data_IF_158078875065
#
_entry.id   IF_158078875065
#
_cell.length_a   1.000
_cell.length_b   1.000
_cell.length_c   1.000
_cell.angle_alpha   90.00
_cell.angle_beta   90.00
_cell.angle_gamma   90.00
#
_symmetry.space_group_name_H-M   'P 1'
#
loop_
_entity.id
_entity.type
_entity.pdbx_description
1 polymer ?
#
# COMPACT_ATOMS: atom_id res chain seq x y z
N UNK A 1 1.36 16.06 -6.01
CA UNK A 1 0.97 14.44 -6.15
C UNK A 1 0.89 13.44 -4.94
N UNK A 2 0.44 13.25 -4.64
CA UNK A 2 -0.40 12.01 -3.31
C UNK A 2 1.35 11.31 -3.27
N UNK A 3 1.36 11.01 -1.72
CA UNK A 3 2.23 10.02 -1.23
C UNK A 3 2.44 8.78 -1.54
N UNK A 4 3.11 8.35 -2.28
CA UNK A 4 2.85 6.63 -2.31
C UNK A 4 3.81 5.49 -1.82
N UNK A 5 4.91 6.24 -1.18
CA UNK A 5 5.57 5.48 -0.62
C UNK A 5 5.77 5.16 0.75
N UNK A 6 4.76 4.44 1.26
CA UNK A 6 4.20 3.56 2.09
C UNK A 6 5.06 2.21 2.16
N UNK A 7 5.20 1.39 3.71
CA UNK A 7 6.18 -0.02 3.88
C UNK A 7 4.27 -0.16 4.59
N UNK A 8 4.24 -1.64 4.43
CA UNK A 8 3.11 -2.14 5.42
C UNK A 8 3.27 -2.69 6.74
N UNK A 9 2.43 -2.27 7.71
CA UNK A 9 3.01 -2.59 9.13
C UNK A 9 2.76 -3.88 8.91
N UNK A 10 3.28 -4.80 9.28
CA UNK A 10 3.17 -6.51 9.72
C UNK A 10 3.23 -6.69 11.34
N UNK A 11 2.94 -7.63 11.60
CA UNK A 11 3.49 -8.16 12.74
C UNK A 11 4.27 -9.30 12.76
N UNK A 12 5.59 -8.98 13.23
CA UNK A 12 6.88 -9.29 12.73
C UNK A 12 6.48 -11.24 13.79
N UNK A 13 5.84 -11.17 15.01
CA UNK A 13 5.82 -12.70 15.66
C UNK A 13 5.14 -13.17 14.58
N UNK A 14 3.52 -13.57 14.06
CA UNK A 14 2.81 -14.15 13.35
C UNK A 14 2.88 -13.72 11.83
N UNK A 15 3.52 -13.05 11.11
CA UNK A 15 3.97 -12.40 9.84
C UNK A 15 2.55 -12.12 9.57
N UNK A 16 1.19 -11.98 10.06
CA UNK A 16 -0.06 -11.07 10.16
C UNK A 16 -0.22 -9.40 8.99
N UNK A 17 -0.58 -9.54 8.47
CA UNK A 17 -1.05 -8.20 8.02
C UNK A 17 -2.67 -7.59 8.68
N UNK A 18 -2.14 -6.25 9.47
CA UNK A 18 -3.82 -6.22 9.79
C UNK A 18 -4.56 -5.35 8.89
N UNK A 19 -5.84 -6.17 8.21
CA UNK A 19 -6.35 -5.11 7.06
C UNK A 19 -8.17 -5.62 7.13
N UNK A 20 -8.41 -4.62 7.18
CA UNK A 20 -10.03 -4.19 7.01
C UNK A 20 -10.54 -4.70 5.29
N UNK A 21 -11.11 -5.61 4.77
CA UNK A 21 -11.62 -5.72 3.34
C UNK A 21 -13.01 -5.51 3.30
N UNK A 22 -13.44 -4.87 2.68
CA UNK A 22 -14.78 -4.42 1.70
C UNK A 22 -14.83 -4.71 0.60
N UNK A 23 -15.99 -5.54 0.27
CA UNK A 23 -16.35 -5.96 -1.47
C UNK A 23 -17.37 -4.93 -1.54
N UNK A 24 -17.13 -4.53 -3.09
CA UNK A 24 -18.60 -3.75 -3.69
C UNK A 24 -18.99 -4.98 -4.72
N UNK A 25 -20.55 -3.98 -5.41
CA UNK A 25 -20.49 -4.76 -6.73
C UNK A 25 -19.95 -4.03 -7.52
N UNK A 26 -19.69 -5.06 -9.11
CA UNK A 26 -18.80 -4.34 -9.90
C UNK A 26 -19.36 -3.27 -10.46
N UNK A 27 -19.05 -2.13 -10.83
CA UNK A 27 -19.55 -1.37 -11.37
C UNK A 27 -20.00 -1.55 -12.73
N UNK A 28 -20.43 -0.55 -13.94
CA UNK A 28 -20.78 -0.88 -15.39
C UNK A 28 -19.12 -0.36 -16.19
N UNK A 29 -18.26 -0.03 -14.98
CA UNK A 29 -17.06 0.88 -16.07
C UNK A 29 -16.31 -0.27 -15.38
N UNK A 30 -15.59 -0.88 -16.10
CA UNK A 30 -14.34 -1.77 -15.94
C UNK A 30 -13.29 -0.81 -15.13
N UNK A 31 -13.03 -1.17 -14.23
CA UNK A 31 -11.44 -0.52 -13.32
C UNK A 31 -11.72 0.35 -12.75
N UNK A 32 -13.00 1.12 -12.61
CA UNK A 32 -13.31 2.34 -12.29
C UNK A 32 -12.67 2.79 -10.53
N UNK A 33 -11.99 3.25 -10.60
CA UNK A 33 -10.93 4.18 -9.59
C UNK A 33 -12.26 4.64 -8.43
N UNK A 34 -13.38 5.33 -8.60
CA UNK A 34 -14.46 5.49 -8.01
C UNK A 34 -15.40 4.49 -7.59
N UNK A 35 -15.52 3.40 -7.99
CA UNK A 35 -16.08 2.66 -7.60
C UNK A 35 -15.41 1.25 -7.80
N UNK A 36 -14.15 1.00 -6.60
CA UNK A 36 -13.69 -0.67 -7.14
C UNK A 36 -14.47 -1.56 -6.75
N UNK A 37 -13.90 -2.63 -7.32
CA UNK A 37 -14.89 -3.65 -6.50
C UNK A 37 -14.23 -4.50 -5.23
N UNK A 38 -13.60 -4.06 -5.19
CA UNK A 38 -12.70 -4.54 -3.49
C UNK A 38 -11.87 -3.35 -3.13
N UNK A 39 -12.38 -3.20 -1.81
CA UNK A 39 -10.95 -1.87 -1.33
C UNK A 39 -10.52 -2.93 0.06
N UNK A 40 -9.17 -2.43 0.51
CA UNK A 40 -8.35 -2.60 1.75
C UNK A 40 -7.76 -1.57 2.20
N UNK A 41 -8.39 -1.80 3.68
CA UNK A 41 -7.56 -0.57 4.48
C UNK A 41 -6.74 -1.29 5.17
N UNK A 42 -5.48 -0.91 5.70
CA UNK A 42 -4.43 -1.19 6.04
C UNK A 42 -4.13 -0.20 6.68
N UNK A 43 -2.91 -0.15 7.51
CA UNK A 43 -1.62 0.55 8.36
C UNK A 43 -0.16 0.50 8.09
N UNK A 44 -0.03 1.78 7.52
CA UNK A 44 0.84 1.54 6.73
C UNK A 44 2.34 2.63 7.41
N UNK A 45 3.68 3.04 7.11
CA UNK A 45 4.38 3.72 7.41
C UNK A 45 5.28 4.22 6.33
N UNK A 46 5.50 5.57 5.98
CA UNK A 46 6.09 6.43 4.87
C UNK A 46 7.69 5.39 5.36
N UNK A 47 8.17 5.28 3.80
CA UNK A 47 9.40 5.02 3.30
C UNK A 47 10.25 6.20 2.83
N UNK A 48 10.91 7.18 3.41
CA UNK A 48 10.90 7.80 2.73
C UNK A 48 12.26 7.83 1.68
N UNK A 49 13.12 6.68 1.94
CA UNK A 49 14.30 6.76 1.20
C UNK A 49 13.88 5.90 -0.10
N UNK A 50 12.66 5.40 -0.61
CA UNK A 50 12.00 4.35 -0.86
C UNK A 50 10.83 5.97 -2.25
N UNK A 51 11.72 5.92 -3.58
CA UNK A 51 11.95 7.07 -4.19
C UNK A 51 11.21 6.41 -5.71
N UNK A 52 11.13 8.02 -6.39
CA UNK A 52 11.39 7.49 -8.34
C UNK A 52 12.90 7.53 -8.54
N UNK A 53 13.16 6.52 -9.59
CA UNK A 53 13.47 6.43 -10.39
C UNK A 53 13.39 6.61 -11.82
N UNK A 54 13.34 7.40 -12.62
CA UNK A 54 12.63 7.59 -14.08
C UNK A 54 11.53 7.41 -13.88
N UNK A 55 10.45 8.03 -13.21
CA UNK A 55 9.36 7.86 -13.24
C UNK A 55 8.73 6.28 -12.84
N UNK A 56 9.45 5.89 -12.38
CA UNK A 56 9.30 4.49 -11.61
C UNK A 56 9.42 4.26 -10.29
N UNK A 57 8.87 3.17 -9.45
CA UNK A 57 9.42 3.17 -8.35
C UNK A 57 10.61 2.49 -8.34
N UNK A 58 11.86 3.36 -7.20
CA UNK A 58 12.89 2.55 -7.44
C UNK A 58 12.89 1.03 -6.87
N UNK A 59 13.95 0.56 -6.94
CA UNK A 59 13.82 -1.17 -6.20
C UNK A 59 13.22 -1.11 -4.62
N UNK A 60 12.78 -2.08 -4.18
CA UNK A 60 12.07 -2.10 -2.91
C UNK A 60 13.13 -2.04 -1.92
N UNK A 61 12.76 -1.24 -0.76
CA UNK A 61 13.96 -1.44 -0.12
C UNK A 61 14.19 -2.74 0.50
N UNK A 62 14.92 -3.05 1.17
CA UNK A 62 15.30 -4.58 2.17
C UNK A 62 14.30 -4.70 3.15
N UNK A 63 12.95 -5.44 3.30
CA UNK A 63 12.21 -5.35 4.57
C UNK A 63 13.20 -6.34 5.67
N UNK A 64 12.77 -5.96 7.01
CA UNK A 64 11.84 -4.95 7.34
C UNK A 64 12.64 -3.85 7.51
N UNK A 65 11.65 -2.52 7.01
CA UNK A 65 12.13 -0.83 6.81
C UNK A 65 12.14 -0.39 8.60
N UNK A 66 13.28 0.40 8.83
CA UNK A 66 13.18 1.00 9.99
C UNK A 66 12.69 2.01 9.65
N UNK A 67 11.54 3.59 9.78
CA UNK A 67 10.78 4.59 10.03
C UNK A 67 10.41 4.98 11.27
N UNK A 68 11.02 6.35 11.08
CA UNK A 68 10.41 7.13 12.17
C UNK A 68 9.48 7.51 11.83
N UNK A 69 8.77 7.44 11.12
CA UNK A 69 7.48 8.02 10.21
C UNK A 69 5.92 7.42 11.32
N UNK A 70 4.79 8.22 11.30
CA UNK A 70 4.06 7.82 12.14
C UNK A 70 3.23 7.34 10.70
N UNK A 71 2.06 6.19 11.81
CA UNK A 71 1.00 5.23 11.17
C UNK A 71 0.12 5.77 10.47
N UNK A 72 -0.23 5.85 9.13
CA UNK A 72 -1.07 5.89 8.24
C UNK A 72 -2.09 5.13 8.12
N UNK A 73 -3.60 5.26 7.64
CA UNK A 73 -4.34 3.92 7.11
C UNK A 73 -4.59 4.47 5.97
N UNK A 74 -4.09 3.68 4.81
CA UNK A 74 -3.69 3.33 3.46
C UNK A 74 -5.67 2.61 2.82
N UNK A 75 -6.26 3.11 1.91
CA UNK A 75 -6.85 2.39 0.90
C UNK A 75 -6.25 1.72 -0.41
N UNK A 76 -5.91 0.41 -0.29
CA UNK A 76 -5.46 -0.27 -1.20
C UNK A 76 -6.84 -0.05 -2.31
N UNK A 77 -6.74 -0.44 -3.82
CA UNK A 77 -8.01 -0.55 -4.98
C UNK A 77 -6.95 -1.56 -5.34
N UNK A 78 -7.65 -2.77 -6.33
CA UNK A 78 -7.08 -3.43 -7.50
C UNK A 78 -6.14 -2.56 -8.01
N UNK A 79 -4.81 -3.17 -8.21
CA UNK A 79 -3.69 -2.72 -9.68
C UNK A 79 -4.28 -1.84 -10.97
N UNK A 80 -5.54 -2.55 -11.15
CA UNK A 80 -5.62 -1.59 -12.57
C UNK A 80 -6.82 -0.75 -12.53
N UNK A 81 -7.32 -0.56 -11.41
CA UNK A 81 -8.41 0.59 -10.88
C UNK A 81 -7.60 1.55 -10.48
N UNK A 82 -6.40 2.07 -10.49
CA UNK A 82 -5.45 3.38 -10.51
C UNK A 82 -4.50 3.83 -11.40
N UNK A 83 -4.16 4.93 -11.16
CA UNK A 83 -3.24 5.25 -12.20
C UNK A 83 -1.44 4.99 -11.13
N UNK A 84 -1.97 5.10 -9.85
CA UNK A 84 -0.35 4.65 -9.22
C UNK A 84 -0.42 2.61 -9.37
N UNK A 85 0.90 2.40 -9.80
CA UNK A 85 0.74 0.47 -9.99
C UNK A 85 1.49 0.48 -8.95
N UNK A 86 1.13 -0.28 -7.90
CA UNK A 86 2.47 -0.74 -6.65
C UNK A 86 2.00 -2.66 -6.86
N UNK A 87 2.77 -3.47 -7.44
CA UNK A 87 2.57 -5.02 -7.09
C UNK A 87 3.38 -5.56 -5.57
N UNK A 88 4.29 -4.87 -4.80
CA UNK A 88 4.97 -5.01 -4.00
C UNK A 88 4.96 -4.34 -3.00
N UNK A 89 5.22 -4.43 -1.98
CA UNK A 89 5.49 -3.15 -0.56
C UNK A 89 6.77 -3.99 0.25
N UNK A 90 7.63 -3.08 0.77
CA UNK A 90 8.54 -2.99 2.06
C UNK A 90 7.78 -3.19 3.12
N UNK A 91 7.87 -3.91 4.35
CA UNK A 91 7.47 -4.71 5.25
C UNK A 91 7.81 -3.24 6.53
N UNK A 92 6.78 -2.79 7.28
CA UNK A 92 7.69 -2.42 8.47
C UNK A 92 6.99 -3.19 9.98
N UNK A 93 8.47 -3.14 10.87
CA UNK A 93 7.54 -3.62 11.87
C UNK A 93 6.53 -3.04 12.83
N UNK A 94 5.58 -4.23 12.94
CA UNK A 94 4.87 -3.75 14.18
C UNK A 94 5.39 -3.50 15.59
N UNK A 95 5.74 -1.95 16.03
CA UNK A 95 6.36 -1.94 17.52
C UNK A 95 5.36 -2.52 18.77
#
# INVERSE_FOLDING_TARGET
MEEWNYGLKINMENHELSADLSGNEPGGIPFDPENPPMELEVVGKKVPKWSLEGNNASNVPRSPVDTSQTNRSLKLVPYGCTNLRITEFPIVPEQ
#
